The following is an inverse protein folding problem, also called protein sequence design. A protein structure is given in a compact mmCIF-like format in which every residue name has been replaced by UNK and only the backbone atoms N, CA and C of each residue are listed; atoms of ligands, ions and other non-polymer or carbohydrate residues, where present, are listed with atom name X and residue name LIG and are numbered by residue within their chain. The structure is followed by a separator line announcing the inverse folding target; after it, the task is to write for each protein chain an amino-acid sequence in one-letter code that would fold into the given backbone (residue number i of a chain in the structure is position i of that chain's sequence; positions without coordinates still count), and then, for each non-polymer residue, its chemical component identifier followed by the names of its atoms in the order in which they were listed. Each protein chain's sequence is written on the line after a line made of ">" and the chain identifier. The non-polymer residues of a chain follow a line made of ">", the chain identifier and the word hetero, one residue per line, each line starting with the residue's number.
data_IF_162034579028
#
_entry.id   IF_162034579028
#
_cell.length_a   1.000
_cell.length_b   1.000
_cell.length_c   1.000
_cell.angle_alpha   90.00
_cell.angle_beta   90.00
_cell.angle_gamma   90.00
#
_symmetry.space_group_name_H-M   'P 1'
#
loop_
_entity.id
_entity.type
_entity.pdbx_description
1 polymer ?
#
# COMPACT_ATOMS: atom_id res chain seq x y z
N UNK A 1 -32.42 -28.96 -59.58
CA UNK A 1 -32.65 -28.90 -58.41
C UNK A 1 -31.70 -30.25 -57.62
N UNK A 2 -31.80 -31.04 -58.08
CA UNK A 2 -30.61 -32.11 -56.93
C UNK A 2 -29.62 -31.49 -56.38
N UNK A 3 -28.67 -30.96 -57.05
CA UNK A 3 -27.50 -30.35 -56.82
C UNK A 3 -27.39 -29.25 -55.52
N UNK A 4 -28.37 -28.27 -55.91
CA UNK A 4 -29.03 -27.47 -55.37
C UNK A 4 -29.05 -27.52 -53.48
N UNK A 5 -30.19 -28.72 -53.28
CA UNK A 5 -30.12 -29.72 -52.39
C UNK A 5 -29.03 -30.47 -51.15
N UNK A 6 -27.96 -30.61 -52.07
CA UNK A 6 -26.75 -31.31 -51.41
C UNK A 6 -25.79 -29.99 -50.67
N UNK A 7 -26.01 -28.87 -51.21
CA UNK A 7 -25.39 -27.51 -50.82
C UNK A 7 -26.00 -26.93 -49.46
N UNK A 8 -27.24 -26.77 -49.58
CA UNK A 8 -27.95 -26.96 -48.33
C UNK A 8 -27.74 -27.67 -47.08
N UNK A 9 -27.56 -28.98 -47.08
CA UNK A 9 -27.27 -29.73 -46.46
C UNK A 9 -26.24 -29.97 -45.86
N UNK A 10 -24.61 -29.36 -46.25
CA UNK A 10 -23.47 -29.17 -45.86
C UNK A 10 -23.44 -27.93 -45.02
N UNK A 11 -24.17 -26.54 -45.66
CA UNK A 11 -24.36 -25.79 -44.33
C UNK A 11 -24.99 -25.89 -43.05
N UNK A 12 -25.27 -26.84 -43.11
CA UNK A 12 -26.19 -27.36 -41.72
C UNK A 12 -25.99 -27.87 -40.95
N UNK A 13 -24.38 -28.72 -41.10
CA UNK A 13 -23.82 -29.51 -40.09
C UNK A 13 -22.55 -28.71 -40.19
N UNK A 14 -22.10 -27.35 -40.30
CA UNK A 14 -21.56 -26.59 -39.69
C UNK A 14 -21.95 -26.01 -38.84
N UNK A 15 -23.06 -25.84 -38.48
CA UNK A 15 -23.76 -24.71 -37.75
C UNK A 15 -23.60 -25.33 -35.92
N UNK A 16 -22.49 -26.10 -35.49
CA UNK A 16 -22.62 -26.64 -34.34
C UNK A 16 -21.43 -25.95 -33.72
N UNK A 17 -20.89 -24.75 -33.73
CA UNK A 17 -19.95 -24.18 -32.77
C UNK A 17 -20.16 -24.26 -31.10
N UNK A 18 -19.43 -25.24 -30.68
CA UNK A 18 -19.31 -25.09 -29.58
C UNK A 18 -19.56 -24.07 -28.48
N UNK A 19 -20.32 -23.67 -27.74
CA UNK A 19 -20.35 -22.57 -27.10
C UNK A 19 -19.40 -22.82 -25.81
N UNK A 20 -18.21 -22.74 -26.10
CA UNK A 20 -17.40 -21.81 -25.22
C UNK A 20 -18.07 -21.55 -23.76
N UNK A 21 -18.38 -22.03 -23.45
CA UNK A 21 -19.16 -21.43 -21.84
C UNK A 21 -17.80 -20.78 -20.84
N UNK A 22 -17.73 -19.24 -21.07
CA UNK A 22 -16.58 -18.70 -20.47
C UNK A 22 -17.10 -18.87 -18.88
N UNK A 23 -16.12 -19.33 -18.58
CA UNK A 23 -15.95 -19.67 -16.93
C UNK A 23 -16.60 -18.17 -16.56
N UNK A 24 -17.29 -17.69 -15.49
CA UNK A 24 -17.81 -16.67 -14.96
C UNK A 24 -16.59 -15.93 -14.34
N UNK A 25 -16.00 -15.29 -14.72
CA UNK A 25 -14.77 -14.66 -14.06
C UNK A 25 -15.11 -14.52 -12.73
N UNK A 26 -14.03 -14.94 -12.01
CA UNK A 26 -13.75 -15.16 -10.71
C UNK A 26 -13.35 -13.52 -10.47
N UNK A 27 -14.35 -13.16 -9.43
CA UNK A 27 -13.52 -11.55 -9.10
C UNK A 27 -12.51 -11.30 -8.55
N UNK A 28 -11.19 -10.23 -9.15
CA UNK A 28 -10.20 -10.26 -8.80
C UNK A 28 -10.41 -9.42 -6.98
N UNK A 29 -9.83 -10.30 -6.67
CA UNK A 29 -9.71 -9.85 -4.87
C UNK A 29 -8.53 -9.18 -4.44
N UNK A 30 -8.18 -8.14 -4.55
CA UNK A 30 -6.92 -7.38 -4.52
C UNK A 30 -6.09 -7.80 -2.89
N UNK A 31 -4.98 -8.13 -3.18
CA UNK A 31 -4.12 -8.70 -2.00
C UNK A 31 -4.17 -7.33 -0.70
N UNK A 32 -4.02 -7.20 0.38
CA UNK A 32 -3.80 -6.30 1.34
C UNK A 32 -2.81 -5.14 0.81
N UNK A 33 -1.75 -5.22 0.50
CA UNK A 33 -0.32 -4.25 -0.06
C UNK A 33 -0.90 -3.27 -1.49
N UNK A 34 -1.86 -4.27 -2.07
CA UNK A 34 -2.79 -3.30 -3.23
C UNK A 34 -3.52 -1.83 -3.10
N UNK A 35 -4.32 -2.52 -1.70
CA UNK A 35 -5.00 -1.73 -1.09
C UNK A 35 -3.93 -0.24 -0.79
N UNK A 36 -2.84 0.36 -0.64
CA UNK A 36 -2.52 1.15 0.08
C UNK A 36 -1.16 1.61 -1.05
N UNK A 37 -1.18 0.85 -2.66
CA UNK A 37 -0.26 0.97 -3.16
C UNK A 37 -0.53 2.35 -4.00
N UNK A 38 0.21 2.80 -4.31
CA UNK A 38 -0.36 4.27 -5.33
C UNK A 38 -0.10 6.02 -4.84
N UNK A 39 -0.06 6.62 -5.51
CA UNK A 39 0.37 8.27 -5.54
C UNK A 39 -0.80 9.03 -4.49
N UNK A 40 0.16 9.27 -3.19
CA UNK A 40 -0.78 10.17 -1.99
C UNK A 40 -0.34 11.69 -2.58
N UNK A 41 -1.43 12.80 -1.97
CA UNK A 41 -1.10 14.26 -1.79
C UNK A 41 -1.60 13.80 -0.11
N UNK A 42 -0.53 14.44 0.94
CA UNK A 42 -0.33 14.34 1.94
C UNK A 42 -0.95 16.01 2.37
N UNK A 43 -1.72 15.71 3.43
CA UNK A 43 -2.24 17.11 4.45
C UNK A 43 -2.45 16.74 5.60
N UNK A 44 -2.02 18.17 6.27
CA UNK A 44 -2.09 18.08 7.86
C UNK A 44 -3.53 18.21 8.27
N UNK A 45 -4.04 17.89 9.48
CA UNK A 45 -5.51 17.59 10.04
C UNK A 45 -6.33 19.18 10.06
N UNK A 46 -5.86 20.29 9.30
CA UNK A 46 -6.77 21.47 8.92
C UNK A 46 -6.70 21.40 7.76
N UNK A 47 -6.47 20.51 6.66
CA UNK A 47 -6.45 20.54 5.01
C UNK A 47 -5.78 21.18 4.43
N UNK A 48 -4.27 21.66 4.73
CA UNK A 48 -3.41 22.49 4.14
C UNK A 48 -2.47 21.51 3.56
N UNK A 49 -2.24 21.44 2.30
CA UNK A 49 -1.26 20.57 1.51
C UNK A 49 -0.17 20.54 2.28
N UNK A 50 1.06 19.19 2.46
CA UNK A 50 2.24 19.42 2.89
C UNK A 50 3.32 19.24 1.67
N UNK A 51 3.18 17.94 0.89
CA UNK A 51 3.88 16.74 -0.15
C UNK A 51 3.44 15.87 -0.49
N UNK A 52 3.55 15.47 -1.86
CA UNK A 52 3.24 14.62 -2.22
C UNK A 52 4.41 13.03 -1.63
N UNK A 53 3.43 11.72 -1.55
CA UNK A 53 4.10 10.53 -0.97
C UNK A 53 3.86 9.07 -2.24
N UNK A 54 4.70 8.72 -2.19
CA UNK A 54 4.25 7.20 -3.12
C UNK A 54 4.81 5.94 -2.33
N UNK A 55 3.53 5.31 -2.40
CA UNK A 55 3.77 3.66 -1.59
C UNK A 55 3.77 2.61 -3.24
N UNK A 56 5.19 2.21 -2.66
CA UNK A 56 5.18 1.02 -4.21
C UNK A 56 5.42 0.03 -3.65
N UNK A 57 4.65 -1.28 -4.03
CA UNK A 57 5.22 -2.48 -3.94
C UNK A 57 6.23 -2.91 -4.90
N UNK A 58 7.14 -3.24 -3.86
CA UNK A 58 8.57 -3.60 -4.73
C UNK A 58 9.10 -5.27 -4.92
N UNK A 59 8.33 -5.91 -4.06
CA UNK A 59 9.13 -7.64 -3.91
C UNK A 59 7.78 -8.18 -3.45
N UNK A 60 7.81 -9.64 -4.32
CA UNK A 60 7.10 -10.35 -3.21
C UNK A 60 7.82 -11.58 -3.73
N UNK A 61 8.01 -12.74 -2.27
CA UNK A 61 8.93 -14.11 -2.60
C UNK A 61 9.40 -13.82 -1.46
N UNK A 62 10.27 -15.49 -1.47
CA UNK A 62 11.02 -16.07 -0.30
C UNK A 62 11.79 -14.60 0.53
N UNK A 63 11.82 -14.74 1.39
CA UNK A 63 12.91 -13.80 2.28
C UNK A 63 14.11 -14.98 3.09
N UNK A 64 14.97 -14.65 3.53
CA UNK A 64 16.34 -15.49 3.91
C UNK A 64 16.18 -16.74 4.53
N UNK A 65 14.90 -16.70 5.17
CA UNK A 65 14.33 -17.59 6.53
C UNK A 65 13.25 -18.65 5.14
N UNK A 66 13.01 -18.23 4.15
CA UNK A 66 12.06 -19.25 3.18
C UNK A 66 10.87 -19.04 3.29
N UNK A 67 10.30 -17.90 4.17
CA UNK A 67 8.90 -17.37 4.38
C UNK A 67 8.57 -16.31 3.02
N UNK A 68 7.35 -16.45 2.68
CA UNK A 68 7.34 -15.68 1.30
C UNK A 68 6.74 -14.15 1.91
N UNK A 69 7.32 -12.78 1.39
CA UNK A 69 6.68 -11.62 1.85
C UNK A 69 6.91 -11.22 1.34
N UNK A 70 6.12 -10.00 1.26
CA UNK A 70 6.09 -8.69 0.27
C UNK A 70 6.97 -7.76 1.17
N UNK A 71 7.61 -6.98 0.28
CA UNK A 71 8.02 -5.60 1.04
C UNK A 71 6.98 -4.14 -0.07
N UNK A 72 7.58 -3.63 0.78
CA UNK A 72 6.39 -1.82 0.56
C UNK A 72 7.75 -0.73 0.31
N UNK A 73 7.47 0.20 -0.28
CA UNK A 73 8.86 0.98 -0.46
C UNK A 73 7.85 2.03 0.37
N UNK A 74 7.50 3.76 1.23
CA UNK A 74 7.00 4.92 1.64
C UNK A 74 8.17 5.70 0.90
N UNK A 75 7.86 6.51 -0.34
CA UNK A 75 8.74 7.29 -0.77
C UNK A 75 8.30 8.44 -0.05
N UNK A 76 9.49 9.06 -0.13
CA UNK A 76 8.65 11.00 0.61
C UNK A 76 7.86 11.00 1.67
N UNK A 77 8.02 9.58 2.66
CA UNK A 77 7.19 9.38 4.17
C UNK A 77 7.47 10.86 5.25
N UNK A 78 6.95 11.33 5.55
CA UNK A 78 6.87 12.36 6.44
C UNK A 78 7.96 13.79 5.81
N UNK A 79 7.87 13.64 4.25
CA UNK A 79 8.40 14.66 3.49
C UNK A 79 9.97 14.24 3.49
N UNK A 80 10.57 13.26 4.41
CA UNK A 80 11.70 12.97 5.32
C UNK A 80 12.55 11.77 4.84
N UNK A 81 11.77 11.03 4.52
CA UNK A 81 12.29 9.17 4.60
C UNK A 81 11.74 8.70 3.29
N UNK A 82 12.72 7.69 2.67
CA UNK A 82 12.30 7.02 1.96
C UNK A 82 12.71 5.49 2.40
N UNK A 83 11.49 4.81 2.99
CA UNK A 83 11.50 4.11 4.01
C UNK A 83 11.08 2.94 2.95
N UNK A 84 12.00 1.16 3.58
CA UNK A 84 11.93 0.10 2.59
C UNK A 84 11.65 -0.48 3.91
N UNK A 85 10.43 -1.69 3.48
CA UNK A 85 10.21 -2.24 4.77
C UNK A 85 9.48 -3.84 4.49
N UNK A 86 9.49 -4.96 5.20
CA UNK A 86 8.95 -6.03 4.68
C UNK A 86 7.15 -5.63 5.40
N UNK A 87 5.68 -5.59 4.36
CA UNK A 87 4.38 -5.58 4.77
C UNK A 87 3.97 -6.37 4.99
N UNK A 88 3.39 -6.27 6.45
CA UNK A 88 2.77 -7.07 7.18
C UNK A 88 1.29 -6.90 7.07
N UNK A 89 0.67 -8.08 6.62
CA UNK A 89 -0.81 -8.00 6.30
C UNK A 89 -1.38 -8.37 7.98
N UNK A 90 -2.41 -7.52 8.15
CA UNK A 90 -3.49 -7.32 9.22
C UNK A 90 -4.36 -8.06 9.23
N UNK A 91 -5.18 -8.30 10.26
CA UNK A 91 -6.78 -8.61 10.28
C UNK A 91 -7.81 -7.96 9.95
N UNK A 92 -7.44 -6.81 9.50
CA UNK A 92 -8.23 -5.82 8.97
C UNK A 92 -7.87 -5.44 7.94
N UNK A 93 -7.81 -5.50 6.70
CA UNK A 93 -6.77 -5.00 5.23
C UNK A 93 -7.18 -3.94 5.08
N UNK A 94 -7.80 -2.85 5.65
CA UNK A 94 -7.95 -1.24 6.01
C UNK A 94 -6.57 -0.47 6.67
N UNK A 95 -5.91 -1.67 8.11
CA UNK A 95 -5.44 -1.13 8.61
C UNK A 95 -3.70 -0.84 8.41
N UNK A 96 -3.11 0.13 8.20
CA UNK A 96 -1.93 0.21 7.80
C UNK A 96 -0.98 -0.33 8.91
N UNK A 97 0.19 -0.97 8.46
CA UNK A 97 1.18 -0.93 9.88
C UNK A 97 2.90 -0.94 9.25
N UNK A 98 3.08 0.34 9.96
CA UNK A 98 4.01 1.28 9.30
C UNK A 98 5.52 -0.03 9.88
N UNK A 99 5.44 -0.19 11.31
CA UNK A 99 6.68 -0.77 12.12
C UNK A 99 7.41 0.41 12.63
N UNK A 100 8.34 -0.42 13.31
CA UNK A 100 9.51 0.60 14.45
C UNK A 100 10.46 0.48 13.73
N UNK A 101 11.44 1.59 13.24
CA UNK A 101 12.61 1.75 12.67
C UNK A 101 13.34 2.47 13.82
N UNK A 102 14.19 2.20 14.68
CA UNK A 102 15.56 2.47 14.89
C UNK A 102 16.53 3.43 14.01
N UNK A 103 17.23 4.27 14.26
CA UNK A 103 18.03 4.46 13.36
C UNK A 103 18.16 5.07 12.07
N UNK A 104 17.02 5.37 11.79
CA UNK A 104 16.18 5.72 10.15
C UNK A 104 17.46 7.26 9.85
N UNK A 105 17.93 7.21 8.80
CA UNK A 105 18.61 8.22 8.18
C UNK A 105 17.31 8.79 7.47
N UNK A 106 17.55 10.23 7.64
CA UNK A 106 16.50 11.14 6.66
C UNK A 106 17.90 11.44 5.66
N UNK A 107 17.08 12.19 4.64
CA UNK A 107 17.70 12.80 3.07
C UNK A 107 19.03 14.09 3.77
N UNK A 108 19.32 14.50 4.64
CA UNK A 108 20.07 15.20 5.14
C UNK A 108 21.30 14.49 6.39
N UNK A 109 20.85 12.99 6.61
CA UNK A 109 22.21 12.09 6.94
C UNK A 109 21.85 11.82 8.29
N UNK A 110 20.79 12.60 8.76
CA UNK A 110 20.61 12.30 10.82
C UNK A 110 19.67 11.15 11.01
N UNK A 111 19.94 10.60 12.04
CA UNK A 111 19.45 9.27 12.47
C UNK A 111 18.18 9.82 13.68
N UNK A 112 17.07 8.93 13.12
CA UNK A 112 15.49 8.93 13.70
C UNK A 112 15.12 7.69 14.28
N UNK A 113 14.36 7.12 15.37
CA UNK A 113 13.64 6.71 15.62
C UNK A 113 12.39 7.69 14.94
N UNK A 114 11.25 6.38 14.27
CA UNK A 114 10.66 6.55 13.56
C UNK A 114 9.87 4.84 13.96
N UNK A 115 8.08 5.24 14.91
CA UNK A 115 7.39 4.03 15.00
C UNK A 115 5.85 4.32 14.21
N UNK A 116 5.20 3.57 13.69
CA UNK A 116 4.01 3.73 13.39
C UNK A 116 3.20 2.67 14.92
N UNK A 117 2.36 4.18 15.37
CA UNK A 117 1.75 3.82 16.18
C UNK A 117 0.41 2.49 15.78
N UNK A 118 0.27 1.73 16.51
CA UNK A 118 -0.64 0.74 16.38
C UNK A 118 -1.86 1.14 16.25
N UNK A 119 -2.38 0.47 15.35
CA UNK A 119 -4.77 0.31 15.22
C UNK A 119 -4.74 0.06 16.68
N UNK A 120 -5.90 0.83 17.57
CA UNK A 120 -6.63 1.27 18.58
C UNK A 120 -7.72 0.48 18.37
N UNK A 121 -8.14 -0.69 18.74
CA UNK A 121 -9.90 -0.80 17.63
C UNK A 121 -10.97 0.03 18.99
N UNK A 122 -10.26 0.63 20.21
CA UNK A 122 -11.18 1.22 20.96
C UNK A 122 -11.13 2.68 20.91
N UNK A 123 -10.07 3.26 20.65
CA UNK A 123 -9.64 4.79 20.05
C UNK A 123 -10.84 5.45 18.97
N UNK A 124 -11.58 6.66 19.22
CA UNK A 124 -12.53 7.15 18.94
C UNK A 124 -12.36 7.95 17.09
N UNK A 125 -10.85 7.54 16.70
CA UNK A 125 -10.14 8.01 15.55
C UNK A 125 -9.59 6.67 14.79
N UNK A 126 -9.83 6.03 14.03
CA UNK A 126 -9.24 5.12 13.56
C UNK A 126 -8.17 5.47 12.65
N UNK A 127 -6.73 5.39 13.18
CA UNK A 127 -5.22 5.71 13.12
C UNK A 127 -4.77 4.58 12.44
N UNK A 128 -3.88 5.33 11.50
CA UNK A 128 -3.24 4.33 10.33
C UNK A 128 -4.40 3.61 9.31
N UNK A 129 -5.82 3.98 9.41
CA UNK A 129 -6.73 3.29 8.67
C UNK A 129 -7.13 4.02 7.11
N UNK A 130 -6.98 3.21 6.13
CA UNK A 130 -7.60 3.41 5.14
C UNK A 130 -9.32 3.59 4.94
N UNK A 131 -9.86 4.36 4.43
CA UNK A 131 -10.89 4.84 4.47
C UNK A 131 -11.23 4.87 2.65
N UNK A 132 -11.80 4.54 1.76
CA UNK A 132 -12.08 4.93 0.34
C UNK A 132 -10.35 5.03 0.13
N UNK A 133 -10.16 5.86 -0.71
CA UNK A 133 -8.69 6.16 -1.30
C UNK A 133 -7.77 7.77 0.19
N UNK A 134 -8.72 7.42 0.98
CA UNK A 134 -7.84 8.78 2.16
C UNK A 134 -7.47 7.45 3.68
N UNK A 135 -6.52 7.81 3.70
CA UNK A 135 -5.38 7.04 4.79
C UNK A 135 -5.18 8.05 5.99
N UNK A 136 -5.55 8.07 7.18
CA UNK A 136 -5.04 8.65 8.33
C UNK A 136 -3.86 7.88 8.21
N UNK A 137 -2.64 8.95 8.66
CA UNK A 137 -1.20 8.47 8.90
C UNK A 137 -1.28 8.72 10.12
N UNK A 138 -0.49 7.98 11.08
CA UNK A 138 -0.22 8.30 12.75
C UNK A 138 0.82 7.90 13.19
N UNK A 139 2.07 8.27 13.34
CA UNK A 139 3.45 7.82 13.45
C UNK A 139 3.75 9.03 14.66
N UNK A 140 4.74 8.30 15.70
CA UNK A 140 6.28 9.02 16.40
C UNK A 140 7.53 9.39 15.68
N UNK A 141 7.86 10.22 15.72
CA UNK A 141 9.62 10.59 15.40
C UNK A 141 10.01 11.62 16.48
N UNK A 142 11.78 11.05 16.90
CA UNK A 142 12.25 11.24 17.75
C UNK A 142 13.52 11.02 17.33
N UNK A 143 14.27 12.06 17.75
CA UNK A 143 15.80 12.26 17.82
C UNK A 143 16.23 11.92 19.03
N UNK A 144 16.17 11.83 20.10
CA UNK A 144 16.70 11.81 21.66
C UNK A 144 17.97 11.41 21.15
N UNK A 145 17.94 10.12 20.96
CA UNK A 145 19.03 8.92 21.05
C UNK A 145 20.25 9.34 20.50
N UNK A 146 20.02 10.46 19.05
CA UNK A 146 20.79 10.83 18.37
C UNK A 146 21.16 12.62 18.67
N UNK A 147 20.63 13.20 19.44
CA UNK A 147 20.73 14.67 19.14
C UNK A 147 22.08 15.43 19.57
N UNK A 148 22.65 15.04 20.46
CA UNK A 148 23.97 15.07 21.23
C UNK A 148 24.70 15.25 19.74
N UNK A 149 25.09 13.47 19.79
CA UNK A 149 26.16 12.86 19.12
C UNK A 149 25.86 13.49 17.38
N UNK A 150 24.98 14.24 16.99
CA UNK A 150 24.54 14.44 15.36
C UNK A 150 24.71 15.76 15.68
N UNK A 151 24.71 16.49 16.62
CA UNK A 151 24.40 18.12 16.77
C UNK A 151 23.14 18.67 16.24
N UNK A 152 22.30 17.97 16.47
CA UNK A 152 20.71 18.47 15.74
C UNK A 152 19.54 18.72 17.09
N UNK A 153 19.01 19.65 16.97
CA UNK A 153 17.87 20.38 18.21
C UNK A 153 16.90 18.94 18.17
N UNK A 154 16.66 18.54 19.75
CA UNK A 154 15.69 17.79 20.05
C UNK A 154 14.26 18.24 19.38
N UNK A 155 14.10 16.95 18.92
CA UNK A 155 12.72 16.88 17.95
C UNK A 155 12.09 15.78 18.30
N UNK A 156 10.75 16.00 18.90
CA UNK A 156 9.84 14.64 19.29
C UNK A 156 8.44 15.31 18.78
N UNK A 157 8.01 14.32 17.91
CA UNK A 157 6.52 14.47 17.56
C UNK A 157 5.55 13.05 17.94
N UNK A 158 4.09 13.47 18.09
CA UNK A 158 2.92 12.35 17.73
C UNK A 158 2.45 13.27 16.33
N UNK A 159 3.31 12.86 15.38
CA UNK A 159 2.49 13.35 14.02
C UNK A 159 1.09 12.58 13.28
N UNK A 160 0.66 13.30 13.40
CA UNK A 160 -0.51 13.45 12.35
C UNK A 160 -1.13 14.08 11.20
N UNK A 161 -1.21 13.21 9.82
CA UNK A 161 -1.02 13.07 8.43
C UNK A 161 -2.21 12.80 7.88
N UNK A 162 -3.37 13.11 6.42
CA UNK A 162 -3.99 13.08 6.04
C UNK A 162 -3.19 12.51 4.39
N UNK A 163 -3.40 11.38 4.30
CA UNK A 163 -2.64 11.04 2.69
C UNK A 163 -4.02 10.66 1.68
N UNK A 164 -4.22 11.40 0.84
CA UNK A 164 -5.58 11.15 -0.35
C UNK A 164 -5.06 10.68 -1.49
N UNK A 165 -4.94 9.03 -1.98
CA UNK A 165 -4.70 8.67 -3.03
C UNK A 165 -5.27 9.63 -4.29
N UNK A 166 -4.64 9.39 -5.32
CA UNK A 166 -5.05 10.44 -6.09
C UNK A 166 -5.04 9.57 -7.95
#
# INVERSE_FOLDING_TARGET
>A
MKQLIFILLIFILLSCSKENKTLPSIPYIPEQWERFSGNYKVYDTLGNYRYEMNMIHYFSGDNIYGNDVDTMILQNFADTFDLKYEFRETVDDNVFSIGIFDSIVDKNNKSWLLAGLGYNPNATTKENYLFNDTLILYFEMDNIKYYINEAQPYFFCKCKQVAVKQ
#
